data_IF_132551988203
#
_entry.id   IF_132551988203
#
_cell.length_a   1.000
_cell.length_b   1.000
_cell.length_c   1.000
_cell.angle_alpha   90.00
_cell.angle_beta   90.00
_cell.angle_gamma   90.00
#
_symmetry.space_group_name_H-M   'P 1'
#
loop_
_entity.id
_entity.type
_entity.pdbx_description
1 polymer ?
#
# COMPACT_ATOMS: atom_id res chain seq x y z
N UNK A 1 21.66 8.79 -18.12
CA UNK A 1 20.24 8.66 -16.99
C UNK A 1 20.63 7.24 -16.49
N UNK A 2 19.99 7.12 -15.53
CA UNK A 2 19.75 5.48 -14.93
C UNK A 2 17.87 4.95 -15.09
N UNK A 3 18.08 4.23 -15.47
CA UNK A 3 16.52 3.03 -15.11
C UNK A 3 15.86 3.42 -13.19
N UNK A 4 14.88 3.88 -12.88
CA UNK A 4 14.52 3.87 -11.92
C UNK A 4 13.72 3.19 -11.47
N UNK A 5 13.71 2.19 -10.68
CA UNK A 5 13.00 0.95 -10.72
C UNK A 5 12.29 0.94 -8.96
N UNK A 6 10.91 0.83 -9.29
CA UNK A 6 9.78 0.36 -8.47
C UNK A 6 9.53 -0.56 -8.19
N UNK A 7 9.39 -1.24 -7.09
CA UNK A 7 9.12 -2.21 -6.71
C UNK A 7 7.56 -1.86 -5.60
N UNK A 8 6.23 -2.41 -6.30
CA UNK A 8 5.29 -2.39 -6.14
C UNK A 8 4.83 -3.44 -4.98
N UNK A 9 5.19 -2.97 -3.59
CA UNK A 9 3.95 -3.49 -2.87
C UNK A 9 3.05 -3.98 -2.53
N UNK A 10 1.96 -2.69 -3.14
CA UNK A 10 0.55 -2.74 -3.22
C UNK A 10 0.09 -3.02 -1.96
N UNK A 11 -0.68 -3.90 -1.96
CA UNK A 11 -1.41 -4.23 -0.79
C UNK A 11 -1.42 -5.80 -0.28
N UNK A 12 0.21 -6.40 -0.60
CA UNK A 12 0.76 -7.58 -0.84
C UNK A 12 1.32 -8.01 1.12
N UNK A 13 1.40 -6.85 2.03
CA UNK A 13 2.03 -6.81 3.19
C UNK A 13 0.00 -7.54 4.04
N UNK A 14 -1.01 -7.63 3.11
CA UNK A 14 -2.03 -8.24 3.75
C UNK A 14 -2.98 -8.01 5.45
N UNK A 15 -2.64 -6.41 5.21
CA UNK A 15 -3.07 -5.77 6.24
C UNK A 15 -1.82 -5.74 7.93
N UNK A 16 -0.87 -6.53 7.24
CA UNK A 16 0.18 -6.59 8.72
C UNK A 16 0.96 -6.10 8.58
N UNK A 17 1.21 -5.37 9.10
CA UNK A 17 3.19 -3.99 9.70
C UNK A 17 4.53 -4.82 9.02
N UNK A 18 4.56 -5.98 10.01
CA UNK A 18 5.27 -6.66 9.80
C UNK A 18 6.00 -7.29 8.45
N UNK A 19 4.85 -7.46 7.88
CA UNK A 19 5.30 -8.44 6.51
C UNK A 19 5.11 -7.04 5.68
N UNK A 20 4.95 -6.41 5.92
CA UNK A 20 5.21 -4.89 4.85
C UNK A 20 6.59 -4.52 5.44
N UNK A 21 7.59 -4.51 6.43
CA UNK A 21 8.61 -4.17 6.57
C UNK A 21 9.27 -4.93 6.01
N UNK A 22 9.17 -6.76 6.15
CA UNK A 22 9.71 -7.98 5.25
C UNK A 22 9.87 -7.34 3.94
N UNK A 23 8.74 -6.89 3.62
CA UNK A 23 8.84 -6.60 1.51
C UNK A 23 9.83 -4.77 1.48
N UNK A 24 9.79 -4.33 2.60
CA UNK A 24 10.61 -3.19 2.29
C UNK A 24 12.42 -4.30 2.45
N UNK A 25 12.37 -5.28 3.23
CA UNK A 25 13.68 -5.96 3.24
C UNK A 25 14.07 -6.54 1.67
N UNK A 26 13.23 -7.41 1.38
CA UNK A 26 13.25 -8.05 -0.32
C UNK A 26 13.51 -6.94 -1.16
N UNK A 27 12.66 -5.59 -1.07
CA UNK A 27 13.07 -5.01 -2.37
C UNK A 27 14.69 -3.92 -2.14
N UNK A 28 15.28 -3.80 -0.88
CA UNK A 28 16.87 -3.90 -0.87
C UNK A 28 17.67 -4.51 -0.98
N UNK A 29 17.43 -5.60 -0.28
CA UNK A 29 18.33 -6.80 -1.01
C UNK A 29 18.78 -6.70 -2.71
N UNK A 30 16.43 -6.59 -3.64
CA UNK A 30 16.59 -6.94 -4.93
C UNK A 30 17.54 -5.62 -5.16
N UNK A 31 17.95 -4.50 -4.83
CA UNK A 31 18.62 -3.63 -5.33
C UNK A 31 17.69 -2.67 -5.98
N UNK A 32 16.56 -2.24 -5.85
CA UNK A 32 15.33 -1.42 -6.64
C UNK A 32 15.97 -0.20 -5.65
N UNK A 33 14.92 0.69 -6.49
CA UNK A 33 15.74 2.25 -6.18
C UNK A 33 14.30 2.52 -4.96
N UNK A 34 13.63 2.35 -5.64
CA UNK A 34 12.06 2.57 -4.65
C UNK A 34 11.27 1.52 -4.33
N UNK A 35 10.54 1.73 -3.04
CA UNK A 35 9.23 0.56 -2.64
C UNK A 35 7.91 1.30 -2.62
N UNK A 36 6.61 0.83 -3.52
CA UNK A 36 5.88 1.43 -3.37
C UNK A 36 4.64 0.56 -3.06
N UNK A 37 3.80 1.52 -1.48
CA UNK A 37 2.32 0.87 -1.41
C UNK A 37 1.31 1.29 -1.80
N UNK A 38 0.00 1.33 -1.18
CA UNK A 38 -0.95 1.48 -2.13
C UNK A 38 -1.97 1.94 0.00
N UNK A 39 -2.64 3.69 -0.27
CA UNK A 39 -3.22 3.88 1.05
C UNK A 39 -4.29 4.23 0.54
N UNK A 40 -5.52 3.75 1.45
CA UNK A 40 -6.54 3.85 1.35
C UNK A 40 -7.64 4.09 2.56
N UNK A 41 -8.64 4.35 2.92
CA UNK A 41 -9.65 4.06 3.43
C UNK A 41 -10.87 3.33 2.65
N UNK A 42 -11.12 1.88 2.87
CA UNK A 42 -12.00 1.45 2.71
C UNK A 42 -13.36 1.58 1.91
N UNK A 43 -14.03 2.25 2.92
CA UNK A 43 -15.30 3.09 3.41
C UNK A 43 -15.47 4.38 2.31
N UNK A 44 -14.19 4.61 2.01
CA UNK A 44 -14.21 5.83 0.93
C UNK A 44 -14.26 5.46 -0.43
N UNK A 45 -13.64 4.19 -0.56
CA UNK A 45 -13.07 3.44 -2.02
C UNK A 45 -14.06 2.45 -2.40
N UNK A 46 -15.62 1.76 -1.51
CA UNK A 46 -15.99 1.19 -2.15
C UNK A 46 -17.63 1.29 -1.56
N UNK A 47 -18.27 1.39 -2.14
CA UNK A 47 -19.95 1.56 -1.52
C UNK A 47 -20.18 -0.07 -1.00
N UNK A 48 -20.66 -0.14 0.48
CA UNK A 48 -21.33 -1.13 0.89
C UNK A 48 -21.63 -2.48 -0.15
N UNK A 49 -22.64 -2.59 -0.80
CA UNK A 49 -23.11 -3.15 -1.42
C UNK A 49 -22.47 -3.71 -2.93
N UNK A 50 -21.02 -2.78 -3.20
CA UNK A 50 -20.10 -3.55 -4.29
C UNK A 50 -19.93 -4.99 -4.53
N UNK A 51 -19.78 -5.61 -5.71
CA UNK A 51 -19.56 -6.94 -5.39
C UNK A 51 -18.16 -7.04 -5.75
N UNK A 52 -17.37 -8.36 -4.77
CA UNK A 52 -16.20 -8.82 -5.25
C UNK A 52 -16.22 -8.66 -7.47
N UNK A 53 -14.91 -7.93 -7.27
CA UNK A 53 -14.26 -8.62 -9.40
C UNK A 53 -14.05 -10.07 -8.72
N UNK A 54 -14.50 -10.61 -10.29
CA UNK A 54 -14.35 -12.27 -10.54
C UNK A 54 -13.13 -12.48 -9.93
N UNK A 55 -12.31 -12.25 -10.17
CA UNK A 55 -10.54 -12.76 -9.90
C UNK A 55 -10.58 -12.91 -8.15
N UNK A 56 -11.44 -11.95 -7.24
CA UNK A 56 -11.08 -11.84 -6.37
C UNK A 56 -12.37 -12.63 -5.63
N UNK A 57 -13.66 -13.06 -6.32
CA UNK A 57 -13.96 -14.26 -6.30
C UNK A 57 -13.51 -15.62 -6.07
N UNK A 58 -12.45 -15.66 -7.17
CA UNK A 58 -12.44 -17.14 -7.34
C UNK A 58 -10.89 -16.86 -6.18
N UNK A 59 -10.48 -16.17 -5.63
CA UNK A 59 -9.36 -16.20 -4.30
C UNK A 59 -9.94 -16.52 -3.12
N UNK A 60 -10.89 -16.16 -2.89
CA UNK A 60 -11.00 -15.57 -1.41
C UNK A 60 -12.76 -15.81 -1.14
N UNK A 61 -12.78 -16.74 -1.84
CA UNK A 61 -14.53 -16.93 -1.83
C UNK A 61 -15.56 -16.23 -1.82
N UNK A 62 -16.95 -16.82 -2.28
CA UNK A 62 -18.09 -15.66 -2.27
C UNK A 62 -18.71 -15.34 -0.84
N UNK A 63 -18.32 -15.32 0.27
CA UNK A 63 -19.45 -15.14 1.48
C UNK A 63 -18.93 -13.87 1.63
N UNK A 64 -18.05 -13.30 1.14
CA UNK A 64 -17.42 -11.70 1.58
C UNK A 64 -17.42 -10.74 0.98
N UNK A 65 -18.06 -9.57 1.24
CA UNK A 65 -18.04 -7.83 0.32
C UNK A 65 -16.82 -7.65 -0.09
N UNK A 66 -16.63 -6.72 -0.60
CA UNK A 66 -15.39 -6.23 -1.10
C UNK A 66 -14.83 -5.35 -0.15
N UNK A 67 -15.63 -4.55 0.51
CA UNK A 67 -15.77 -3.61 1.94
C UNK A 67 -14.95 -4.75 2.67
N UNK A 68 -15.55 -5.25 3.34
CA UNK A 68 -14.70 -6.49 4.48
C UNK A 68 -13.30 -7.14 3.74
N UNK A 69 -13.15 -7.71 2.77
CA UNK A 69 -12.15 -8.09 1.77
C UNK A 69 -10.84 -6.65 2.17
N UNK A 70 -11.26 -5.44 1.71
CA UNK A 70 -10.09 -4.26 1.61
C UNK A 70 -9.83 -3.83 2.82
N UNK A 71 -10.77 -4.19 4.06
CA UNK A 71 -10.67 -3.26 5.26
C UNK A 71 -9.72 -4.29 5.94
N UNK A 72 -9.69 -6.08 5.16
CA UNK A 72 -8.25 -6.49 6.13
C UNK A 72 -6.72 -6.35 5.57
N UNK A 73 -6.90 -4.90 4.49
CA UNK A 73 -5.68 -5.11 3.93
C UNK A 73 -5.11 -3.74 4.28
N UNK A 74 -5.91 -2.83 4.93
CA UNK A 74 -5.44 -2.09 5.45
C UNK A 74 -4.12 -1.97 6.35
N UNK A 75 -3.62 -0.59 6.29
CA UNK A 75 -2.58 -0.50 7.25
C UNK A 75 -3.21 1.23 7.68
N UNK A 76 -2.75 0.77 9.15
CA UNK A 76 -2.88 2.46 9.90
C UNK A 76 -2.26 3.78 9.00
N UNK A 77 -2.69 4.94 9.58
CA UNK A 77 -1.75 6.22 9.21
C UNK A 77 -0.13 5.92 9.70
N UNK A 78 -0.77 5.60 10.81
CA UNK A 78 0.62 5.38 12.07
C UNK A 78 1.35 4.09 11.27
N UNK A 79 0.93 3.01 11.50
CA UNK A 79 1.44 1.69 10.71
C UNK A 79 2.75 2.64 8.99
N UNK A 80 1.83 3.27 8.62
CA UNK A 80 2.80 3.95 7.13
C UNK A 80 3.72 5.49 7.94
N UNK A 81 3.31 5.60 8.68
CA UNK A 81 4.55 6.33 9.38
C UNK A 81 6.04 5.56 9.89
N UNK A 82 5.58 4.97 10.32
CA UNK A 82 6.26 3.95 11.08
C UNK A 82 6.91 3.10 9.92
N UNK A 83 6.29 2.68 8.94
CA UNK A 83 6.70 2.09 7.56
C UNK A 83 7.48 3.22 6.35
N UNK A 84 7.55 3.74 6.79
CA UNK A 84 8.30 5.47 6.07
C UNK A 84 9.49 5.60 6.53
N UNK A 85 9.55 5.86 7.87
CA UNK A 85 10.56 5.45 8.83
C UNK A 85 11.70 4.39 8.63
N UNK A 86 11.21 3.36 8.56
CA UNK A 86 11.72 1.77 8.17
C UNK A 86 11.99 2.25 7.18
N UNK A 87 11.84 2.78 6.19
CA UNK A 87 12.53 3.10 4.36
C UNK A 87 13.13 3.98 4.32
N UNK A 88 13.32 4.61 5.56
CA UNK A 88 14.59 5.93 5.48
C UNK A 88 15.85 5.01 6.09
N UNK A 89 15.70 4.46 7.22
CA UNK A 89 16.62 3.46 7.96
C UNK A 89 17.25 2.58 6.97
N UNK A 90 16.29 1.64 6.29
CA UNK A 90 17.00 0.93 5.12
C UNK A 90 17.45 1.58 4.28
N UNK A 91 17.23 2.74 3.94
CA UNK A 91 17.66 3.59 2.80
C UNK A 91 17.53 3.13 1.27
N UNK A 92 15.76 3.35 1.05
CA UNK A 92 15.10 2.50 0.01
C UNK A 92 14.08 3.61 0.08
N UNK A 93 13.98 4.50 -0.83
CA UNK A 93 13.13 5.54 -0.90
C UNK A 93 11.59 4.83 -0.95
N UNK A 94 10.64 5.54 -0.28
CA UNK A 94 9.38 5.03 0.18
C UNK A 94 8.23 5.94 -0.32
N UNK A 95 7.24 5.38 -1.12
CA UNK A 95 6.43 5.43 -1.85
C UNK A 95 5.16 4.97 -1.38
N UNK A 96 3.74 5.72 -1.57
CA UNK A 96 2.40 5.14 -1.59
C UNK A 96 1.23 5.82 -2.82
N UNK A 97 0.54 5.24 -3.23
CA UNK A 97 -0.53 5.79 -4.01
C UNK A 97 -1.89 6.35 -3.48
N UNK A 98 -2.08 7.33 -2.99
CA UNK A 98 -3.59 7.22 -2.36
C UNK A 98 -4.45 7.25 -3.54
N UNK A 99 -5.75 6.53 -2.71
CA UNK A 99 -7.03 5.65 -3.56
C UNK A 99 -8.22 7.17 -3.03
N UNK A 100 -7.69 7.71 -2.00
CA UNK A 100 -9.05 8.85 -1.71
C UNK A 100 -8.49 9.95 -1.07
N UNK A 101 -9.68 10.92 -0.81
CA UNK A 101 -8.90 12.35 -0.53
C UNK A 101 -8.30 12.18 0.91
N UNK A 102 -8.98 11.32 1.95
CA UNK A 102 -8.43 11.44 3.12
C UNK A 102 -6.80 10.63 3.40
N UNK A 103 -6.49 9.69 2.70
CA UNK A 103 -4.82 9.10 2.15
C UNK A 103 -4.17 10.27 1.62
N UNK A 104 -4.91 11.31 0.62
CA UNK A 104 -4.29 11.98 -0.01
C UNK A 104 -3.12 13.48 1.07
N UNK A 105 -4.51 13.78 2.08
CA UNK A 105 -4.26 14.32 2.86
C UNK A 105 -3.10 13.87 3.91
N UNK A 106 -3.34 13.32 4.35
CA UNK A 106 -2.04 11.87 4.85
C UNK A 106 -1.21 12.16 4.55
N UNK A 107 -0.81 11.87 3.17
CA UNK A 107 0.72 11.51 2.08
C UNK A 107 1.07 12.44 2.15
N UNK A 108 0.42 13.92 1.68
CA UNK A 108 0.90 15.67 1.69
C UNK A 108 1.90 15.26 2.92
N UNK A 109 1.80 14.80 3.99
CA UNK A 109 2.74 15.25 5.22
C UNK A 109 3.98 14.52 5.15
N UNK A 110 4.08 13.64 4.39
CA UNK A 110 4.93 12.53 4.61
C UNK A 110 6.20 12.60 3.86
N UNK A 111 5.92 13.92 3.41
CA UNK A 111 7.51 14.49 2.46
C UNK A 111 7.64 13.62 1.14
N UNK A 112 6.87 12.42 0.88
CA UNK A 112 7.28 11.95 -0.76
C UNK A 112 7.42 12.93 -1.76
N UNK A 113 8.62 12.57 -2.71
CA UNK A 113 9.45 13.10 -3.18
C UNK A 113 8.58 13.53 -4.54
N UNK A 114 7.65 12.48 -5.01
CA UNK A 114 7.01 12.23 -6.35
C UNK A 114 5.45 11.43 -5.77
N UNK A 115 4.31 11.56 -6.47
CA UNK A 115 3.19 10.94 -6.52
C UNK A 115 3.16 10.00 -7.89
N UNK A 116 2.67 8.43 -7.70
CA UNK A 116 1.76 8.12 -8.49
C UNK A 116 0.26 8.04 -8.40
N UNK A 117 -0.47 8.71 -9.38
CA UNK A 117 -1.50 8.23 -9.40
C UNK A 117 -2.23 7.17 -10.28
N UNK A 118 -2.88 6.50 -10.43
CA UNK A 118 -3.38 4.75 -10.38
C UNK A 118 -3.56 4.92 -11.72
#
# INVERSE_FOLDING_TARGET
MRVFIIAEAGVNHNGKLGLAKELVNKAKEAGVDCIKFQTFKSENCVTTNAEKAVYQRQATGAGESQLKMLRKLELSFDDFIELKNYCEMQKITFLSTPFDLESIDFLANLGMEFWKIP
#
